data_IF_081478563360
#
_entry.id   IF_081478563360
#
_cell.length_a   1.000
_cell.length_b   1.000
_cell.length_c   1.000
_cell.angle_alpha   90.00
_cell.angle_beta   90.00
_cell.angle_gamma   90.00
#
_symmetry.space_group_name_H-M   'P 1'
#
loop_
_entity.id
_entity.type
_entity.pdbx_description
1 polymer ?
#
# COMPACT_ATOMS: atom_id res chain seq x y z
N UNK A 1 -22.63 -3.52 37.85
CA UNK A 1 -23.26 -2.89 36.39
C UNK A 1 -22.34 -2.86 35.57
N UNK A 2 -21.77 -3.91 34.80
CA UNK A 2 -20.66 -3.61 33.87
C UNK A 2 -21.93 -2.47 32.79
N UNK A 3 -20.49 -1.28 32.67
CA UNK A 3 -21.61 -0.51 31.22
C UNK A 3 -20.68 -1.10 30.09
N UNK A 4 -21.93 -1.55 29.29
CA UNK A 4 -21.63 -1.92 27.78
C UNK A 4 -21.27 -0.68 26.87
N UNK A 5 -19.97 -0.43 26.45
CA UNK A 5 -19.61 0.38 25.77
C UNK A 5 -19.68 0.42 24.30
N UNK A 6 -20.54 1.04 23.92
CA UNK A 6 -21.34 0.53 22.06
C UNK A 6 -19.88 1.30 21.64
N UNK A 7 -19.00 0.14 20.72
CA UNK A 7 -18.53 0.80 19.66
C UNK A 7 -19.12 1.07 19.02
N UNK A 8 -19.62 2.20 17.64
CA UNK A 8 -19.82 2.31 16.72
C UNK A 8 -18.71 3.52 15.87
N UNK A 9 -18.64 2.42 14.51
CA UNK A 9 -17.66 2.67 13.39
C UNK A 9 -18.43 4.25 12.76
N UNK A 10 -18.06 5.48 12.68
CA UNK A 10 -17.96 6.25 12.14
C UNK A 10 -17.39 6.61 10.53
N UNK A 11 -18.13 7.05 9.76
CA UNK A 11 -17.28 7.55 8.62
C UNK A 11 -16.86 8.90 8.46
N UNK A 12 -15.48 8.88 8.53
CA UNK A 12 -14.74 10.14 8.46
C UNK A 12 -14.93 11.48 7.32
N UNK A 13 -14.18 10.30 5.82
CA UNK A 13 -13.99 10.68 4.70
C UNK A 13 -13.62 9.94 3.79
N UNK A 14 -13.89 9.96 2.82
CA UNK A 14 -13.43 9.04 1.50
C UNK A 14 -12.04 9.41 0.60
N UNK A 15 -10.94 8.74 0.55
CA UNK A 15 -9.96 9.30 0.03
C UNK A 15 -9.83 8.18 -1.43
N UNK A 16 -10.15 9.21 -2.69
CA UNK A 16 -9.77 7.94 -4.27
C UNK A 16 -7.89 8.24 -4.06
N UNK A 17 -7.69 6.55 -4.35
CA UNK A 17 -6.62 6.44 -4.48
C UNK A 17 -6.15 6.30 -5.89
N UNK A 18 -7.01 5.96 -6.59
CA UNK A 18 -7.08 5.91 -8.59
C UNK A 18 -6.26 4.36 -8.76
N UNK A 19 -6.29 3.35 -7.60
CA UNK A 19 -5.68 2.36 -7.65
C UNK A 19 -6.57 1.38 -6.98
N UNK A 20 -6.14 0.22 -6.91
CA UNK A 20 -6.94 -0.70 -6.15
C UNK A 20 -5.79 -1.30 -5.10
N UNK A 21 -6.26 -0.33 -3.41
CA UNK A 21 -4.91 -0.41 -2.60
C UNK A 21 -5.08 -2.20 -1.87
N UNK A 22 -4.41 -2.80 -1.48
CA UNK A 22 -4.33 -4.04 -0.78
C UNK A 22 -4.34 -4.39 0.60
N UNK A 23 -3.10 -4.27 1.03
CA UNK A 23 -2.91 -4.21 2.20
C UNK A 23 -2.84 -2.99 3.22
N UNK A 24 -2.81 -2.74 4.28
CA UNK A 24 -2.41 -1.32 4.43
C UNK A 24 -1.73 -1.81 6.05
N UNK A 25 -0.53 -0.95 6.26
CA UNK A 25 0.55 -0.35 7.45
C UNK A 25 0.18 0.74 8.11
N UNK A 26 0.12 0.84 9.14
CA UNK A 26 -0.26 2.36 10.14
C UNK A 26 1.20 2.15 11.28
N UNK A 27 1.90 3.18 10.30
CA UNK A 27 3.22 3.39 11.06
C UNK A 27 2.80 4.47 12.53
N UNK A 28 4.07 4.25 13.38
CA UNK A 28 3.72 4.64 15.06
C UNK A 28 3.62 6.35 14.75
N UNK A 29 3.53 6.77 13.87
CA UNK A 29 3.04 8.05 13.63
C UNK A 29 1.95 8.30 12.77
N UNK A 30 1.07 7.03 12.92
CA UNK A 30 -0.11 7.48 12.08
C UNK A 30 0.04 7.43 10.59
N UNK A 31 0.84 7.66 9.81
CA UNK A 31 0.86 7.43 8.62
C UNK A 31 0.68 6.37 7.73
N UNK A 32 -0.54 6.01 6.66
CA UNK A 32 -0.58 4.95 6.25
C UNK A 32 0.11 4.58 5.06
N UNK A 33 0.43 3.62 4.79
CA UNK A 33 1.40 2.87 4.13
C UNK A 33 0.38 1.96 3.39
N UNK A 34 0.34 1.68 2.13
CA UNK A 34 -0.60 0.68 1.62
C UNK A 34 0.01 0.56 -0.15
N UNK A 35 0.41 -1.10 -0.13
CA UNK A 35 0.70 -1.20 -1.95
C UNK A 35 -0.53 -1.84 -2.53
N UNK A 36 -0.53 -1.61 -4.32
CA UNK A 36 -1.23 -1.62 -4.69
C UNK A 36 -1.53 -1.60 -6.24
N UNK A 37 -2.47 -2.43 -7.01
CA UNK A 37 -2.30 -2.78 -8.47
C UNK A 37 -2.88 -1.68 -9.30
N UNK A 38 -1.69 -0.82 -9.77
CA UNK A 38 -2.37 0.16 -10.84
C UNK A 38 -3.81 -0.45 -12.18
N UNK A 39 -3.03 -1.84 -12.56
CA UNK A 39 -4.09 -2.09 -13.18
C UNK A 39 -4.72 -3.14 -13.32
N UNK A 40 -5.64 -3.62 -11.93
CA UNK A 40 -6.35 -4.54 -11.36
C UNK A 40 -6.66 -5.87 -12.60
N UNK A 41 -6.69 -5.59 -13.52
CA UNK A 41 -7.00 -6.66 -14.73
C UNK A 41 -5.24 -7.10 -14.71
N UNK A 42 -4.52 -6.74 -14.65
CA UNK A 42 -2.83 -7.34 -14.94
C UNK A 42 -3.21 -8.09 -13.33
N UNK A 43 -3.17 -7.82 -11.99
CA UNK A 43 -3.22 -8.52 -11.27
C UNK A 43 -3.86 -9.41 -10.99
N UNK A 44 -4.88 -9.79 -11.67
CA UNK A 44 -5.82 -11.11 -11.64
C UNK A 44 -5.18 -12.05 -12.62
N UNK A 45 -4.42 -11.28 -14.02
CA UNK A 45 -4.04 -12.24 -14.60
C UNK A 45 -2.66 -12.58 -13.89
N UNK A 46 -1.81 -12.17 -13.50
CA UNK A 46 -1.28 -12.58 -12.46
C UNK A 46 -1.12 -13.37 -11.29
N UNK A 47 -2.16 -13.00 -10.49
CA UNK A 47 -2.64 -14.27 -10.04
C UNK A 47 -2.88 -15.58 -10.31
N UNK A 48 -3.42 -15.52 -11.45
CA UNK A 48 -3.75 -16.86 -11.94
C UNK A 48 -3.12 -17.79 -12.30
N UNK A 49 -1.22 -17.54 -12.35
CA UNK A 49 -0.48 -18.25 -12.47
C UNK A 49 0.91 -17.24 -12.06
N UNK A 50 1.24 -17.54 -10.66
CA UNK A 50 1.85 -16.98 -10.07
C UNK A 50 3.62 -17.60 -10.10
N UNK A 51 3.36 -18.40 -10.81
CA UNK A 51 5.02 -19.05 -11.26
C UNK A 51 5.13 -18.98 -12.83
N UNK A 52 4.50 -18.15 -13.17
CA UNK A 52 4.94 -17.81 -14.33
C UNK A 52 5.61 -16.62 -14.93
N UNK A 53 6.99 -16.60 -14.67
CA UNK A 53 7.50 -15.08 -14.68
C UNK A 53 7.35 -14.59 -15.74
N UNK A 54 6.62 -14.96 -17.38
CA UNK A 54 6.44 -13.70 -18.18
C UNK A 54 5.54 -12.95 -17.53
N UNK A 55 4.22 -13.21 -16.85
CA UNK A 55 3.16 -12.66 -16.53
C UNK A 55 3.58 -11.86 -15.72
N UNK A 56 4.04 -10.29 -15.53
CA UNK A 56 3.65 -9.05 -14.93
C UNK A 56 2.63 -8.58 -14.41
N UNK A 57 2.89 -7.91 -13.30
CA UNK A 57 1.84 -7.17 -12.84
C UNK A 57 2.19 -5.74 -12.07
N UNK A 58 1.62 -4.67 -12.76
CA UNK A 58 2.53 -2.90 -12.50
C UNK A 58 2.15 -3.51 -10.66
N UNK A 59 2.92 -2.64 -9.96
CA UNK A 59 3.29 -2.30 -8.62
C UNK A 59 3.26 -0.96 -8.14
N UNK A 60 2.75 -0.04 -7.04
CA UNK A 60 2.81 0.63 -6.52
C UNK A 60 2.61 0.68 -5.09
N UNK A 61 3.11 2.01 -4.65
CA UNK A 61 3.17 2.05 -3.26
C UNK A 61 2.40 3.63 -3.25
N UNK A 62 2.06 3.81 -2.22
CA UNK A 62 0.97 5.07 -1.59
C UNK A 62 1.31 5.10 -0.23
N UNK A 63 1.75 6.00 0.16
CA UNK A 63 2.02 6.66 1.21
C UNK A 63 0.65 7.77 1.79
N UNK A 64 0.31 7.46 2.89
CA UNK A 64 -1.26 8.97 2.93
C UNK A 64 -1.18 9.28 3.95
N UNK A 65 -0.79 10.70 4.58
CA UNK A 65 -0.82 11.19 5.75
C UNK A 65 -1.88 12.28 5.79
N UNK A 66 -2.73 12.19 6.64
CA UNK A 66 -4.13 12.78 7.29
C UNK A 66 -3.24 13.76 7.98
N UNK A 67 -4.38 14.69 7.84
CA UNK A 67 -4.26 15.90 9.38
C UNK A 67 -4.54 15.30 10.45
N UNK A 68 -4.64 16.20 11.55
CA UNK A 68 -4.78 15.83 13.12
C UNK A 68 -6.51 15.35 12.86
N UNK A 69 -7.27 15.98 12.14
CA UNK A 69 -8.75 15.94 11.72
C UNK A 69 -9.22 14.62 11.08
N UNK A 70 -8.47 14.43 10.42
CA UNK A 70 -8.47 13.38 9.27
C UNK A 70 -9.33 13.71 7.89
N UNK A 71 -9.72 15.59 8.02
CA UNK A 71 -10.36 15.90 7.13
C UNK A 71 -9.72 16.01 5.42
N UNK A 72 -8.32 16.14 5.77
CA UNK A 72 -6.95 16.43 4.74
C UNK A 72 -5.99 15.45 4.84
N UNK A 73 -5.52 15.48 3.51
CA UNK A 73 -4.76 14.65 3.27
C UNK A 73 -3.75 14.67 2.38
N UNK A 74 -2.20 14.29 2.29
CA UNK A 74 -1.39 13.92 0.97
C UNK A 74 -0.93 12.71 1.28
N UNK A 75 -1.10 12.57 -0.37
CA UNK A 75 -0.77 11.02 -1.13
C UNK A 75 0.78 11.25 -1.47
N UNK A 76 1.85 10.88 -1.31
CA UNK A 76 3.26 10.51 -2.20
C UNK A 76 3.19 8.69 -2.64
N UNK A 77 3.71 9.14 -3.51
CA UNK A 77 3.51 7.36 -4.89
C UNK A 77 5.56 6.99 -4.35
N UNK A 78 5.97 6.41 -3.37
CA UNK A 78 7.37 6.65 -2.80
C UNK A 78 8.19 5.12 -3.76
N UNK A 79 6.88 4.59 -4.75
CA UNK A 79 7.95 3.53 -5.49
C UNK A 79 6.64 2.91 -6.66
N UNK A 80 6.72 2.93 -7.76
CA UNK A 80 5.86 2.38 -8.73
C UNK A 80 7.08 1.57 -9.72
N UNK A 81 6.19 0.76 -10.47
CA UNK A 81 7.11 -0.33 -11.61
C UNK A 81 6.13 -0.74 -12.36
N UNK A 82 6.31 -1.23 -13.40
CA UNK A 82 5.56 -1.73 -14.82
C UNK A 82 5.59 -3.32 -14.32
N UNK A 83 6.15 -4.23 -12.97
CA UNK A 83 5.72 -5.31 -12.92
C UNK A 83 7.27 -5.97 -13.01
N UNK A 84 7.99 -5.60 -13.94
CA UNK A 84 9.42 -6.13 -13.68
C UNK A 84 10.24 -6.30 -12.69
N UNK A 85 10.20 -5.27 -11.68
CA UNK A 85 11.34 -5.10 -10.80
C UNK A 85 10.43 -6.38 -9.54
N UNK A 86 9.01 -5.98 -9.36
CA UNK A 86 8.00 -6.48 -8.44
C UNK A 86 7.03 -6.58 -8.95
N UNK A 87 6.28 -7.59 -9.24
CA UNK A 87 4.93 -7.87 -9.86
C UNK A 87 3.94 -7.75 -8.48
N UNK A 88 2.54 -7.31 -8.95
CA UNK A 88 1.69 -7.12 -8.04
C UNK A 88 2.28 -7.13 -6.21
N UNK A 89 2.66 -5.74 -6.16
CA UNK A 89 2.99 -5.40 -4.58
C UNK A 89 1.67 -5.36 -3.67
N UNK A 90 1.76 -6.03 -2.60
CA UNK A 90 0.40 -6.57 -1.40
C UNK A 90 0.65 -5.35 -0.30
N UNK A 91 2.01 -4.98 -0.11
CA UNK A 91 2.12 -4.42 1.10
C UNK A 91 3.58 -4.04 0.68
N UNK A 92 3.76 -2.49 2.14
CA UNK A 92 4.69 -1.56 2.21
C UNK A 92 4.58 -1.61 3.53
N UNK A 93 6.34 -1.66 4.18
CA UNK A 93 6.28 -1.21 5.29
C UNK A 93 7.26 -0.30 5.82
N UNK A 94 7.64 0.82 6.01
CA UNK A 94 8.98 1.56 6.22
C UNK A 94 9.70 1.18 7.56
N UNK A 95 10.92 0.91 7.61
CA UNK A 95 11.63 0.91 8.54
C UNK A 95 12.87 1.78 8.76
N UNK A 96 12.70 2.95 9.20
CA UNK A 96 14.05 4.25 9.38
C UNK A 96 14.13 4.63 7.51
N UNK A 97 15.48 4.48 7.02
CA UNK A 97 15.73 4.57 5.87
C UNK A 97 15.30 3.81 4.28
N UNK A 98 14.36 2.59 5.00
CA UNK A 98 14.34 1.63 4.67
C UNK A 98 12.99 1.30 4.09
N UNK A 99 12.40 0.35 2.66
CA UNK A 99 11.05 0.31 2.20
C UNK A 99 11.21 -1.05 2.02
N UNK A 100 10.55 -2.13 3.08
CA UNK A 100 9.85 -3.46 2.43
C UNK A 100 9.03 -3.55 1.49
N UNK A 101 9.19 -3.94 0.64
CA UNK A 101 7.44 -4.10 -0.27
C UNK A 101 7.25 -5.71 -0.57
N UNK A 102 6.48 -6.15 -0.08
CA UNK A 102 5.59 -7.29 -0.44
C UNK A 102 5.06 -7.42 -1.46
N UNK A 103 4.93 -9.32 -2.22
CA UNK A 103 4.13 -9.06 -3.13
C UNK A 103 3.14 -10.40 -2.63
N UNK A 104 1.72 -10.44 -3.71
CA UNK A 104 0.76 -11.64 -3.02
C UNK A 104 1.28 -12.66 -3.22
N UNK A 105 2.10 -13.10 -4.14
CA UNK A 105 2.80 -14.30 -4.55
C UNK A 105 4.24 -14.78 -4.75
N UNK A 106 5.26 -13.35 -5.01
CA UNK A 106 6.22 -14.02 -5.30
C UNK A 106 7.21 -13.16 -4.07
N UNK A 107 8.34 -13.02 -4.83
CA UNK A 107 9.71 -12.16 -3.78
C UNK A 107 9.37 -10.80 -3.01
N UNK A 108 9.83 -10.48 -2.18
CA UNK A 108 10.01 -9.23 -1.66
C UNK A 108 11.08 -8.16 -2.35
N UNK A 109 11.21 -7.18 -2.29
CA UNK A 109 11.68 -5.77 -2.37
C UNK A 109 12.35 -5.05 -1.29
N UNK A 110 13.60 -4.62 -1.18
CA UNK A 110 14.10 -4.16 -0.28
C UNK A 110 14.97 -2.90 -0.95
N UNK A 111 14.34 -1.64 -0.43
CA UNK A 111 14.58 -0.36 -0.92
C UNK A 111 15.17 0.67 0.14
N UNK A 112 16.64 1.44 -0.20
CA UNK A 112 17.09 2.41 0.44
C UNK A 112 15.39 3.58 0.17
N UNK A 113 15.27 4.59 0.96
CA UNK A 113 14.32 5.42 0.34
C UNK A 113 14.57 6.72 1.48
N UNK A 114 15.11 7.84 0.74
CA UNK A 114 15.35 9.11 1.61
C UNK A 114 14.30 10.14 1.92
N UNK A 115 14.31 11.03 2.43
CA UNK A 115 13.11 11.87 3.37
C UNK A 115 12.56 12.68 1.94
N UNK A 116 13.41 12.87 0.87
CA UNK A 116 12.70 13.65 -0.27
C UNK A 116 12.09 12.56 -1.22
N UNK A 117 11.68 11.25 -1.25
CA UNK A 117 10.96 10.56 -1.53
C UNK A 117 9.66 10.03 -1.09
N UNK A 118 9.71 10.47 0.18
CA UNK A 118 8.63 9.71 0.97
C UNK A 118 7.42 11.05 1.26
#
# INVERSE_FOLDING_TARGET
MHSQHTLALLHVVDVPLWTAADNFYVDPDGVLWTAAHPVIKKAFEHFGNCDDLSIHSPSQVLRIKFSDDFKTWEITEPFADDGRFISASSIAVPFKNQLLIGSVCRELVHCDIRSDTI
#
